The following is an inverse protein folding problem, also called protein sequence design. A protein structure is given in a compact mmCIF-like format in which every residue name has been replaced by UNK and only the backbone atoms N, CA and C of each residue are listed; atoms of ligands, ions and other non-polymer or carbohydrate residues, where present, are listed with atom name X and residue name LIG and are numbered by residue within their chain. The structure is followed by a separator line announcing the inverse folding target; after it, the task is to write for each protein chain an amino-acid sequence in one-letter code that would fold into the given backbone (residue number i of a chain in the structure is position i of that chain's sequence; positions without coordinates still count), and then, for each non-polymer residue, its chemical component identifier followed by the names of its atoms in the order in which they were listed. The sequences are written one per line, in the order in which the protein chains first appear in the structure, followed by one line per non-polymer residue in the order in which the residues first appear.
data_IF_584804580956
#
_entry.id   IF_584804580956
#
_cell.length_a   1.000
_cell.length_b   1.000
_cell.length_c   1.000
_cell.angle_alpha   90.00
_cell.angle_beta   90.00
_cell.angle_gamma   90.00
#
_symmetry.space_group_name_H-M   'P 1'
#
loop_
_entity.id
_entity.type
_entity.pdbx_description
1 polymer ?
#
# COMPACT_ATOMS: atom_id res chain seq x y z
N UNK A 1 4.38 -9.07 -25.96
CA UNK A 1 4.45 -8.43 -24.45
C UNK A 1 2.70 -8.70 -24.46
N UNK A 2 2.41 -9.59 -23.78
CA UNK A 2 1.09 -10.11 -23.51
C UNK A 2 1.03 -10.09 -22.09
N UNK A 3 1.85 -10.71 -21.43
CA UNK A 3 1.71 -11.04 -19.98
C UNK A 3 2.07 -10.34 -18.71
N UNK A 4 2.49 -8.93 -19.36
CA UNK A 4 2.48 -8.14 -18.27
C UNK A 4 1.17 -7.11 -18.17
N UNK A 5 0.37 -7.06 -18.97
CA UNK A 5 -1.21 -6.54 -18.94
C UNK A 5 -1.93 -7.33 -17.97
N UNK A 6 -2.08 -8.60 -18.11
CA UNK A 6 -2.89 -9.82 -17.50
C UNK A 6 -2.83 -9.58 -15.73
N UNK A 7 -1.36 -9.55 -15.56
CA UNK A 7 -1.09 -9.36 -13.98
C UNK A 7 -1.00 -7.91 -13.16
N UNK A 8 -1.18 -6.99 -14.33
CA UNK A 8 -1.56 -5.63 -13.52
C UNK A 8 -2.96 -5.94 -13.56
N UNK A 9 -4.02 -6.37 -14.79
CA UNK A 9 -5.25 -6.56 -14.43
C UNK A 9 -5.88 -7.42 -13.24
N UNK A 10 -5.02 -8.39 -12.45
CA UNK A 10 -5.00 -9.14 -11.68
C UNK A 10 -4.73 -8.93 -10.65
N UNK A 11 -3.58 -7.78 -10.26
CA UNK A 11 -4.01 -7.21 -8.82
C UNK A 11 -4.62 -6.07 -8.36
N UNK A 12 -4.96 -5.02 -9.82
CA UNK A 12 -6.24 -3.96 -9.78
C UNK A 12 -7.48 -4.83 -9.21
N UNK A 13 -7.93 -6.13 -9.68
CA UNK A 13 -8.83 -6.73 -9.58
C UNK A 13 -9.02 -7.39 -8.11
N UNK A 14 -7.90 -8.12 -7.69
CA UNK A 14 -7.95 -8.23 -5.96
C UNK A 14 -7.94 -6.98 -5.17
N UNK A 15 -7.57 -6.13 -5.22
CA UNK A 15 -7.94 -4.52 -4.62
C UNK A 15 -9.15 -4.13 -4.58
N UNK A 16 -9.95 -4.40 -5.86
CA UNK A 16 -10.99 -3.77 -5.77
C UNK A 16 -12.52 -4.86 -4.56
N UNK A 17 -11.72 -5.65 -4.67
CA UNK A 17 -12.80 -6.86 -3.76
C UNK A 17 -12.54 -6.27 -2.44
N UNK A 18 -11.95 -6.06 -2.06
CA UNK A 18 -10.96 -6.01 -0.70
C UNK A 18 -11.88 -4.26 -0.17
N UNK A 19 -12.83 -4.01 -1.02
CA UNK A 19 -13.63 -2.61 -0.09
C UNK A 19 -12.90 -1.67 0.08
N UNK A 20 -11.81 -1.31 -0.74
CA UNK A 20 -11.17 -0.10 -0.56
C UNK A 20 -11.54 0.69 -1.20
N UNK A 21 -13.09 1.35 -1.11
CA UNK A 21 -14.12 1.86 -1.87
C UNK A 21 -13.71 3.49 -2.16
N UNK A 22 -13.20 3.67 -3.28
CA UNK A 22 -14.13 4.96 -4.00
C UNK A 22 -13.32 6.27 -3.77
N UNK A 23 -12.63 6.37 -2.81
CA UNK A 23 -11.82 7.71 -2.49
C UNK A 23 -10.58 7.43 -1.87
N UNK A 24 -9.22 7.71 -2.43
CA UNK A 24 -7.87 7.56 -2.04
C UNK A 24 -7.91 7.06 -1.11
N UNK A 25 -7.70 6.34 -0.52
CA UNK A 25 -7.42 5.75 0.92
C UNK A 25 -6.04 6.17 1.75
N UNK A 26 -5.80 5.78 2.84
CA UNK A 26 -4.49 6.22 3.44
C UNK A 26 -4.12 4.63 4.08
N UNK A 27 -2.80 4.43 3.17
CA UNK A 27 -2.35 2.56 3.97
C UNK A 27 -1.06 3.11 4.91
N UNK A 28 -1.22 2.69 6.73
CA UNK A 28 -0.54 2.52 7.06
C UNK A 28 0.53 0.92 6.78
N UNK A 29 1.67 1.31 6.24
CA UNK A 29 2.45 0.13 6.01
C UNK A 29 3.78 0.00 7.27
N UNK A 30 3.79 -1.32 8.03
CA UNK A 30 4.55 -1.30 9.09
C UNK A 30 5.76 -2.53 8.87
N UNK A 31 7.15 -2.66 8.67
CA UNK A 31 8.49 -3.27 8.32
C UNK A 31 9.33 -2.78 8.57
N UNK A 32 10.20 -3.87 9.75
CA UNK A 32 11.47 -3.41 9.74
C UNK A 32 12.51 -3.02 8.34
N UNK A 33 12.27 -4.33 7.25
CA UNK A 33 13.39 -4.24 6.10
C UNK A 33 13.32 -2.77 5.10
N UNK A 34 13.85 -1.86 4.77
CA UNK A 34 13.87 -0.60 4.17
C UNK A 34 13.51 -1.06 2.67
N UNK A 35 14.04 -1.82 1.78
CA UNK A 35 13.76 -2.46 0.97
C UNK A 35 12.21 -2.75 0.56
N UNK A 36 11.99 -3.20 1.74
CA UNK A 36 10.37 -3.84 1.77
C UNK A 36 9.52 -2.57 1.57
N UNK A 37 9.72 -1.47 2.62
CA UNK A 37 9.01 -0.15 2.60
C UNK A 37 8.83 0.76 0.71
N UNK A 38 10.04 0.80 0.66
CA UNK A 38 10.24 1.44 -0.54
C UNK A 38 9.43 0.66 -1.61
N UNK A 39 9.88 -0.41 -2.13
CA UNK A 39 8.99 -1.41 -2.96
C UNK A 39 7.46 -0.94 -2.66
N UNK A 40 6.73 -1.31 -1.13
CA UNK A 40 5.51 -0.93 -1.30
C UNK A 40 4.61 0.14 -1.45
N UNK A 41 5.76 1.29 -1.15
CA UNK A 41 5.64 2.39 -0.99
C UNK A 41 5.06 2.62 -2.32
N UNK A 42 5.99 2.85 -3.27
CA UNK A 42 5.93 2.90 -4.57
C UNK A 42 4.81 2.21 -5.70
N UNK A 43 4.54 0.96 -4.81
CA UNK A 43 3.82 0.46 -5.50
C UNK A 43 2.00 1.00 -5.19
N UNK A 44 1.65 1.26 -3.89
CA UNK A 44 0.70 1.55 -3.02
C UNK A 44 0.39 2.91 -3.86
N UNK A 45 1.31 3.91 -3.69
CA UNK A 45 1.17 5.29 -4.59
C UNK A 45 0.94 5.06 -5.85
N UNK A 46 1.39 4.33 -6.81
CA UNK A 46 1.07 4.33 -7.68
C UNK A 46 -0.41 4.13 -7.98
N UNK A 47 -0.98 2.92 -7.38
CA UNK A 47 -2.49 2.73 -6.91
C UNK A 47 -3.35 3.53 -6.92
N UNK A 48 -3.24 4.89 -6.23
CA UNK A 48 -3.63 5.95 -5.64
C UNK A 48 -4.19 6.37 -4.39
N UNK A 49 -3.09 5.40 -3.30
CA UNK A 49 -3.36 5.37 -2.31
C UNK A 49 -1.94 6.29 -1.41
N UNK A 50 -2.48 7.03 -0.62
CA UNK A 50 -1.44 7.51 0.58
C UNK A 50 -0.95 6.86 1.37
N UNK A 51 0.25 6.73 1.68
CA UNK A 51 0.91 5.98 2.56
C UNK A 51 1.59 6.68 3.29
N UNK A 52 1.53 5.69 4.84
CA UNK A 52 2.25 6.52 5.99
C UNK A 52 3.18 5.40 6.22
N UNK A 53 4.23 5.23 6.88
CA UNK A 53 5.39 4.42 6.85
C UNK A 53 6.12 4.19 8.19
N UNK A 54 5.86 3.04 8.69
CA UNK A 54 6.52 2.82 10.12
C UNK A 54 7.93 1.72 10.16
N UNK A 55 8.77 2.12 11.04
CA UNK A 55 9.75 0.75 11.00
C UNK A 55 9.75 0.10 12.06
N UNK A 56 8.61 0.29 13.13
CA UNK A 56 8.42 -0.21 14.31
C UNK A 56 6.91 0.04 14.84
N UNK A 57 6.88 -1.16 15.75
CA UNK A 57 5.57 -1.19 16.32
C UNK A 57 5.27 0.43 17.00
N UNK A 58 5.88 0.70 17.47
CA UNK A 58 6.11 2.28 18.47
C UNK A 58 5.38 3.08 17.65
N UNK A 59 5.93 3.17 16.04
CA UNK A 59 6.35 4.33 15.34
C UNK A 59 4.78 4.24 14.82
N UNK A 60 4.58 3.18 14.21
CA UNK A 60 3.18 2.60 13.58
C UNK A 60 1.68 2.77 14.66
N UNK A 61 2.38 2.62 16.17
CA UNK A 61 0.61 2.78 16.48
C UNK A 61 0.97 3.89 17.07
N UNK A 62 1.37 5.34 17.39
CA UNK A 62 1.72 6.42 17.47
C UNK A 62 0.79 6.98 15.68
N UNK A 63 1.34 6.74 14.60
CA UNK A 63 0.91 7.65 13.41
C UNK A 63 -0.61 6.76 13.33
N UNK A 64 -1.20 5.78 13.43
CA UNK A 64 -2.32 5.34 13.98
C UNK A 64 -3.41 5.94 14.70
N UNK A 65 -2.50 6.62 15.96
CA UNK A 65 -3.26 7.46 16.55
C UNK A 65 -3.83 8.83 16.35
N UNK A 66 -3.00 9.57 15.43
CA UNK A 66 -2.51 10.70 14.83
C UNK A 66 -3.43 10.66 13.88
N UNK A 67 -3.99 10.18 12.94
CA UNK A 67 -4.21 10.67 11.65
C UNK A 67 -5.68 9.88 11.69
#
# INVERSE_FOLDING_TARGET
MRARREKRAAAGEAMAETGIGRSGGTVLLVDDEPMVLAMMEDFLTINGLGVLIAKEGSEALRLARER
#
